data_IF_884712395913
#
_entry.id   IF_884712395913
#
_cell.length_a   1.000
_cell.length_b   1.000
_cell.length_c   1.000
_cell.angle_alpha   90.00
_cell.angle_beta   90.00
_cell.angle_gamma   90.00
#
_symmetry.space_group_name_H-M   'P 1'
#
loop_
_entity.id
_entity.type
_entity.pdbx_description
1 polymer ?
2 polymer ?
3 polymer ?
4 non-polymer ?
5 water ?
#
# COMPACT_ATOMS: atom_id res chain seq x y z
N UNK A 5 -47.93 -33.74 13.85
CA UNK A 5 -47.10 -33.82 12.61
C UNK A 5 -46.84 -32.43 12.04
N UNK A 6 -45.89 -32.36 11.12
CA UNK A 6 -45.50 -31.11 10.46
C UNK A 6 -46.63 -30.40 9.75
N UNK A 7 -46.53 -29.07 9.59
CA UNK A 7 -47.53 -28.23 8.92
C UNK A 7 -47.57 -28.55 7.42
N UNK A 8 -48.75 -28.47 6.82
CA UNK A 8 -48.89 -28.76 5.41
C UNK A 8 -48.57 -27.58 4.51
N UNK A 9 -48.62 -26.37 5.08
CA UNK A 9 -48.38 -25.16 4.30
C UNK A 9 -47.20 -25.12 3.32
N UNK A 10 -45.99 -25.51 3.75
CA UNK A 10 -44.88 -25.45 2.78
C UNK A 10 -45.05 -26.40 1.59
N UNK A 11 -45.73 -27.52 1.82
CA UNK A 11 -45.95 -28.49 0.75
C UNK A 11 -47.00 -27.99 -0.24
N UNK A 12 -48.07 -27.39 0.29
CA UNK A 12 -49.10 -26.84 -0.56
C UNK A 12 -48.53 -25.64 -1.32
N UNK A 13 -47.67 -24.88 -0.66
CA UNK A 13 -47.08 -23.72 -1.32
C UNK A 13 -46.19 -24.14 -2.50
N UNK A 14 -45.33 -25.14 -2.29
CA UNK A 14 -44.46 -25.60 -3.38
C UNK A 14 -45.30 -26.22 -4.49
N UNK A 15 -46.35 -26.92 -4.11
CA UNK A 15 -47.21 -27.55 -5.11
C UNK A 15 -47.92 -26.51 -5.96
N UNK A 16 -48.39 -25.44 -5.33
CA UNK A 16 -49.10 -24.39 -6.06
C UNK A 16 -48.15 -23.57 -6.91
N UNK A 17 -46.93 -23.39 -6.40
CA UNK A 17 -45.91 -22.65 -7.12
C UNK A 17 -45.63 -23.37 -8.46
N UNK A 18 -45.43 -24.68 -8.38
CA UNK A 18 -45.15 -25.48 -9.57
C UNK A 18 -46.32 -25.47 -10.56
N UNK A 19 -47.54 -25.55 -10.03
CA UNK A 19 -48.72 -25.55 -10.88
C UNK A 19 -48.76 -24.21 -11.63
N UNK A 20 -48.52 -23.12 -10.90
CA UNK A 20 -48.52 -21.77 -11.48
C UNK A 20 -47.46 -21.64 -12.57
N UNK A 21 -46.23 -22.02 -12.26
CA UNK A 21 -45.14 -21.94 -13.23
C UNK A 21 -45.44 -22.83 -14.45
N UNK A 22 -45.90 -24.06 -14.22
CA UNK A 22 -46.21 -24.97 -15.33
C UNK A 22 -47.30 -24.41 -16.24
N UNK A 23 -48.15 -23.53 -15.71
CA UNK A 23 -49.21 -22.96 -16.51
C UNK A 23 -48.86 -21.59 -17.06
N UNK A 24 -47.57 -21.26 -17.03
CA UNK A 24 -47.06 -19.99 -17.52
C UNK A 24 -47.50 -18.78 -16.72
N UNK A 25 -47.85 -18.96 -15.44
CA UNK A 25 -48.27 -17.83 -14.62
C UNK A 25 -47.09 -17.30 -13.81
N UNK A 26 -47.20 -16.05 -13.35
CA UNK A 26 -46.17 -15.41 -12.54
C UNK A 26 -46.61 -15.57 -11.10
N UNK A 27 -45.87 -16.36 -10.29
CA UNK A 27 -46.16 -16.64 -8.88
C UNK A 27 -45.98 -15.42 -7.97
N UNK A 28 -47.07 -14.96 -7.36
CA UNK A 28 -47.05 -13.81 -6.45
C UNK A 28 -47.32 -14.35 -5.06
N UNK A 29 -46.54 -13.90 -4.08
CA UNK A 29 -46.71 -14.35 -2.70
C UNK A 29 -47.16 -13.19 -1.81
N UNK A 30 -48.23 -13.40 -1.06
CA UNK A 30 -48.75 -12.38 -0.16
C UNK A 30 -48.15 -12.70 1.19
N UNK A 31 -47.46 -11.74 1.80
CA UNK A 31 -46.80 -11.95 3.08
C UNK A 31 -47.23 -10.98 4.18
N UNK A 32 -47.37 -11.51 5.40
CA UNK A 32 -47.72 -10.70 6.56
C UNK A 32 -46.40 -10.13 7.11
N UNK A 33 -46.07 -8.90 6.72
CA UNK A 33 -44.83 -8.27 7.16
C UNK A 33 -44.73 -7.96 8.65
N UNK A 34 -45.81 -8.20 9.40
CA UNK A 34 -45.81 -7.95 10.84
C UNK A 34 -45.38 -9.21 11.60
N UNK A 35 -45.35 -10.34 10.90
CA UNK A 35 -44.97 -11.61 11.51
C UNK A 35 -43.51 -11.52 11.99
N UNK A 36 -43.25 -12.07 13.17
CA UNK A 36 -41.90 -12.04 13.76
C UNK A 36 -40.86 -12.78 12.91
N UNK A 37 -39.78 -12.09 12.57
CA UNK A 37 -38.74 -12.72 11.79
C UNK A 37 -38.76 -12.37 10.31
N UNK A 38 -39.82 -11.73 9.85
CA UNK A 38 -39.88 -11.36 8.44
C UNK A 38 -38.85 -10.27 8.16
N UNK A 39 -38.05 -10.48 7.11
CA UNK A 39 -37.04 -9.51 6.75
C UNK A 39 -37.22 -9.11 5.29
N UNK A 40 -37.96 -8.01 5.07
CA UNK A 40 -38.23 -7.48 3.75
C UNK A 40 -38.13 -5.95 3.79
N UNK A 41 -37.95 -5.30 2.61
CA UNK A 41 -37.85 -3.85 2.51
C UNK A 41 -39.12 -3.18 3.01
N UNK A 42 -39.02 -2.53 4.16
CA UNK A 42 -40.16 -1.88 4.78
C UNK A 42 -40.86 -0.84 3.90
N UNK A 43 -40.10 -0.15 3.05
CA UNK A 43 -40.70 0.87 2.20
C UNK A 43 -41.67 0.33 1.16
N UNK A 44 -41.77 -1.00 1.04
CA UNK A 44 -42.69 -1.58 0.08
C UNK A 44 -43.88 -2.22 0.76
N UNK A 45 -43.91 -2.15 2.09
CA UNK A 45 -45.01 -2.72 2.85
C UNK A 45 -46.21 -1.78 2.84
N UNK A 46 -47.37 -2.34 2.54
CA UNK A 46 -48.63 -1.60 2.48
C UNK A 46 -49.59 -2.22 3.47
N UNK A 47 -49.97 -1.45 4.49
CA UNK A 47 -50.89 -1.94 5.51
C UNK A 47 -50.45 -3.25 6.16
N UNK A 48 -49.14 -3.36 6.42
CA UNK A 48 -48.62 -4.55 7.07
C UNK A 48 -48.52 -5.77 6.17
N UNK A 49 -48.67 -5.57 4.88
CA UNK A 49 -48.61 -6.69 3.94
C UNK A 49 -47.70 -6.36 2.75
N UNK A 50 -47.06 -7.37 2.19
CA UNK A 50 -46.20 -7.15 1.03
C UNK A 50 -46.40 -8.30 0.04
N UNK A 51 -46.48 -7.96 -1.24
CA UNK A 51 -46.65 -8.97 -2.29
C UNK A 51 -45.33 -9.07 -3.04
N UNK A 52 -44.81 -10.29 -3.17
CA UNK A 52 -43.53 -10.53 -3.80
C UNK A 52 -43.61 -11.40 -5.05
N UNK A 53 -42.85 -11.02 -6.07
CA UNK A 53 -42.79 -11.78 -7.31
C UNK A 53 -41.78 -12.91 -7.10
N UNK A 54 -42.24 -14.15 -7.16
CA UNK A 54 -41.36 -15.30 -6.95
C UNK A 54 -40.95 -16.05 -8.21
N UNK A 55 -41.19 -15.45 -9.38
CA UNK A 55 -40.83 -16.07 -10.66
C UNK A 55 -39.32 -16.28 -10.72
N UNK A 56 -38.88 -17.18 -11.59
CA UNK A 56 -37.45 -17.46 -11.71
C UNK A 56 -36.64 -16.27 -12.20
N UNK A 57 -37.17 -15.50 -13.13
CA UNK A 57 -36.45 -14.35 -13.64
C UNK A 57 -36.29 -13.22 -12.62
N UNK A 58 -37.29 -13.04 -11.77
CA UNK A 58 -37.26 -11.96 -10.78
C UNK A 58 -36.56 -12.25 -9.45
N UNK A 59 -36.13 -13.49 -9.23
CA UNK A 59 -35.47 -13.84 -7.98
C UNK A 59 -34.12 -14.51 -8.20
N UNK A 60 -33.29 -14.45 -7.17
CA UNK A 60 -31.99 -15.08 -7.21
C UNK A 60 -31.90 -16.06 -6.06
N UNK A 61 -31.34 -17.24 -6.29
CA UNK A 61 -31.17 -18.25 -5.25
C UNK A 61 -32.44 -18.51 -4.46
N UNK A 62 -33.54 -18.73 -5.16
CA UNK A 62 -34.82 -18.96 -4.51
C UNK A 62 -34.86 -20.27 -3.73
N UNK A 63 -35.27 -20.19 -2.47
CA UNK A 63 -35.38 -21.36 -1.61
C UNK A 63 -36.79 -21.43 -1.03
N UNK A 64 -37.46 -22.55 -1.26
CA UNK A 64 -38.80 -22.75 -0.71
C UNK A 64 -38.68 -23.94 0.26
N UNK A 65 -38.20 -23.69 1.47
CA UNK A 65 -38.02 -24.76 2.44
C UNK A 65 -39.24 -24.88 3.33
N UNK A 66 -39.24 -25.89 4.20
CA UNK A 66 -40.37 -26.09 5.11
C UNK A 66 -40.54 -24.97 6.14
N UNK A 67 -39.44 -24.36 6.56
CA UNK A 67 -39.51 -23.30 7.57
C UNK A 67 -39.50 -21.88 7.02
N UNK A 68 -38.98 -21.68 5.81
CA UNK A 68 -38.90 -20.33 5.28
C UNK A 68 -38.75 -20.23 3.78
N UNK A 69 -38.92 -19.00 3.31
CA UNK A 69 -38.75 -18.67 1.91
C UNK A 69 -37.65 -17.62 1.93
N UNK A 70 -36.64 -17.82 1.09
CA UNK A 70 -35.51 -16.89 1.02
C UNK A 70 -35.04 -16.74 -0.40
N UNK A 71 -34.57 -15.54 -0.74
CA UNK A 71 -34.09 -15.26 -2.08
C UNK A 71 -33.56 -13.85 -2.18
N UNK A 72 -32.85 -13.57 -3.28
CA UNK A 72 -32.33 -12.24 -3.56
C UNK A 72 -33.27 -11.67 -4.62
N UNK A 73 -33.48 -10.37 -4.58
CA UNK A 73 -34.34 -9.69 -5.53
C UNK A 73 -33.89 -8.23 -5.61
N UNK A 74 -34.17 -7.59 -6.74
CA UNK A 74 -33.79 -6.20 -6.93
C UNK A 74 -34.96 -5.26 -6.67
N UNK A 75 -34.66 -4.17 -5.99
CA UNK A 75 -35.65 -3.15 -5.69
C UNK A 75 -34.96 -1.88 -6.14
N UNK A 76 -35.44 -1.31 -7.23
CA UNK A 76 -34.85 -0.09 -7.78
C UNK A 76 -33.40 -0.35 -8.16
N UNK A 77 -33.15 -1.53 -8.74
CA UNK A 77 -31.81 -1.87 -9.18
C UNK A 77 -30.84 -2.33 -8.11
N UNK A 78 -31.26 -2.26 -6.85
CA UNK A 78 -30.41 -2.67 -5.74
C UNK A 78 -30.80 -4.06 -5.23
N UNK A 79 -29.88 -5.00 -5.34
CA UNK A 79 -30.12 -6.37 -4.92
C UNK A 79 -30.20 -6.47 -3.39
N UNK A 80 -31.26 -7.12 -2.90
CA UNK A 80 -31.46 -7.31 -1.46
C UNK A 80 -31.93 -8.74 -1.16
N UNK A 81 -31.59 -9.23 0.02
CA UNK A 81 -32.00 -10.58 0.39
C UNK A 81 -33.22 -10.54 1.30
N UNK A 82 -34.23 -11.33 0.93
CA UNK A 82 -35.45 -11.40 1.72
C UNK A 82 -35.54 -12.72 2.44
N UNK A 83 -36.12 -12.70 3.63
CA UNK A 83 -36.29 -13.89 4.45
C UNK A 83 -37.70 -13.89 4.99
N UNK A 84 -38.47 -14.92 4.65
CA UNK A 84 -39.84 -15.03 5.10
C UNK A 84 -40.17 -16.32 5.84
N UNK A 85 -40.41 -16.25 7.16
CA UNK A 85 -40.74 -17.46 7.92
C UNK A 85 -42.05 -18.00 7.30
N UNK A 86 -42.17 -19.31 7.20
CA UNK A 86 -43.35 -19.92 6.59
C UNK A 86 -44.69 -19.46 7.21
N UNK A 87 -44.67 -19.19 8.50
CA UNK A 87 -45.89 -18.72 9.17
C UNK A 87 -46.37 -17.38 8.63
N UNK A 88 -45.49 -16.67 7.92
CA UNK A 88 -45.85 -15.37 7.36
C UNK A 88 -46.39 -15.44 5.92
N UNK A 89 -46.35 -16.61 5.30
CA UNK A 89 -46.84 -16.77 3.94
C UNK A 89 -48.36 -16.95 4.04
N UNK A 90 -49.11 -15.97 3.53
CA UNK A 90 -50.57 -16.03 3.64
C UNK A 90 -51.28 -16.66 2.45
N UNK A 91 -50.73 -16.44 1.25
CA UNK A 91 -51.33 -16.99 0.04
C UNK A 91 -50.37 -16.86 -1.13
N UNK A 92 -50.69 -17.56 -2.22
CA UNK A 92 -49.86 -17.51 -3.41
C UNK A 92 -50.84 -17.51 -4.57
N UNK A 93 -50.61 -16.66 -5.57
CA UNK A 93 -51.52 -16.60 -6.70
C UNK A 93 -50.86 -16.13 -7.99
N UNK A 94 -51.57 -16.34 -9.10
CA UNK A 94 -51.09 -15.93 -10.41
C UNK A 94 -51.33 -14.45 -10.61
N UNK A 95 -50.29 -13.73 -11.02
CA UNK A 95 -50.41 -12.30 -11.22
C UNK A 95 -51.40 -12.00 -12.36
N UNK A 96 -51.43 -12.88 -13.35
CA UNK A 96 -52.29 -12.71 -14.51
C UNK A 96 -53.80 -12.78 -14.28
N UNK A 97 -54.27 -13.71 -13.43
CA UNK A 97 -55.71 -13.83 -13.21
C UNK A 97 -56.16 -14.05 -11.77
N UNK A 98 -55.24 -13.96 -10.81
CA UNK A 98 -55.61 -14.13 -9.41
C UNK A 98 -55.89 -15.56 -8.95
N UNK A 99 -55.75 -16.54 -9.84
CA UNK A 99 -55.99 -17.93 -9.46
C UNK A 99 -54.85 -18.37 -8.54
N UNK A 100 -55.21 -19.09 -7.48
CA UNK A 100 -54.24 -19.56 -6.52
C UNK A 100 -54.93 -20.05 -5.25
N UNK A 101 -54.30 -19.83 -4.10
CA UNK A 101 -54.91 -20.26 -2.84
C UNK A 101 -54.40 -19.48 -1.64
N UNK A 102 -55.27 -19.34 -0.65
CA UNK A 102 -54.92 -18.68 0.59
C UNK A 102 -54.73 -19.81 1.58
N UNK A 103 -53.57 -19.87 2.21
CA UNK A 103 -53.28 -20.94 3.15
C UNK A 103 -54.14 -20.91 4.40
N UNK A 104 -54.58 -22.09 4.82
CA UNK A 104 -55.41 -22.21 6.01
C UNK A 104 -54.59 -21.99 7.26
N UNK A 105 -55.22 -21.43 8.30
CA UNK A 105 -54.51 -21.18 9.55
C UNK A 105 -54.04 -22.50 10.14
N UNK A 106 -52.82 -22.49 10.69
CA UNK A 106 -52.28 -23.69 11.32
C UNK A 106 -51.70 -23.26 12.66
N UNK A 107 -52.22 -23.88 13.72
CA UNK A 107 -51.85 -23.59 15.10
C UNK A 107 -50.37 -23.33 15.39
N UNK A 108 -49.50 -24.15 14.82
CA UNK A 108 -48.07 -24.00 15.04
C UNK A 108 -47.53 -22.63 14.64
N UNK A 109 -48.17 -21.99 13.66
CA UNK A 109 -47.72 -20.69 13.17
C UNK A 109 -48.12 -19.48 14.01
N UNK A 110 -49.22 -19.57 14.74
CA UNK A 110 -49.66 -18.43 15.55
C UNK A 110 -49.15 -18.51 16.99
N UNK B 5 37.77 0.77 -3.12
CA UNK B 5 36.64 1.04 -2.17
C UNK B 5 35.41 0.21 -2.51
N UNK B 6 34.56 -0.05 -1.51
CA UNK B 6 33.35 -0.84 -1.70
C UNK B 6 32.32 -0.13 -2.58
N UNK B 7 31.29 -0.86 -3.02
CA UNK B 7 30.20 -0.34 -3.87
C UNK B 7 29.34 0.69 -3.13
N UNK B 8 28.86 1.70 -3.86
CA UNK B 8 28.02 2.73 -3.28
C UNK B 8 26.55 2.31 -3.30
N UNK B 9 26.21 1.37 -4.18
CA UNK B 9 24.84 0.92 -4.33
C UNK B 9 24.00 0.63 -3.08
N UNK B 10 24.55 -0.13 -2.11
CA UNK B 10 23.79 -0.44 -0.88
C UNK B 10 23.45 0.81 -0.06
N UNK B 11 24.38 1.77 -0.06
CA UNK B 11 24.17 3.00 0.69
C UNK B 11 23.12 3.85 -0.01
N UNK B 12 23.17 3.91 -1.33
CA UNK B 12 22.18 4.68 -2.08
C UNK B 12 20.82 4.01 -1.95
N UNK B 13 20.83 2.67 -1.87
CA UNK B 13 19.60 1.90 -1.74
C UNK B 13 18.92 2.20 -0.40
N UNK B 14 19.68 2.13 0.68
CA UNK B 14 19.12 2.43 2.00
C UNK B 14 18.67 3.89 2.08
N UNK B 15 19.41 4.78 1.42
CA UNK B 15 19.07 6.21 1.42
C UNK B 15 17.70 6.47 0.78
N UNK B 16 17.49 5.84 -0.38
CA UNK B 16 16.24 6.00 -1.12
C UNK B 16 15.06 5.31 -0.44
N UNK B 17 15.34 4.18 0.22
CA UNK B 17 14.31 3.42 0.92
C UNK B 17 13.73 4.31 2.03
N UNK B 18 14.62 4.92 2.80
CA UNK B 18 14.21 5.79 3.91
C UNK B 18 13.49 7.02 3.39
N UNK B 19 13.95 7.53 2.25
CA UNK B 19 13.32 8.69 1.64
C UNK B 19 11.89 8.32 1.25
N UNK B 20 11.74 7.19 0.55
CA UNK B 20 10.43 6.73 0.13
C UNK B 20 9.51 6.57 1.32
N UNK B 21 9.96 5.81 2.31
CA UNK B 21 9.17 5.56 3.51
C UNK B 21 8.81 6.85 4.26
N UNK B 22 9.77 7.75 4.43
CA UNK B 22 9.50 9.03 5.11
C UNK B 22 8.47 9.87 4.38
N UNK B 23 8.27 9.59 3.09
CA UNK B 23 7.30 10.33 2.28
C UNK B 23 6.01 9.53 2.12
N UNK B 24 5.84 8.51 2.95
CA UNK B 24 4.64 7.68 2.89
C UNK B 24 4.45 6.95 1.55
N UNK B 25 5.56 6.63 0.89
CA UNK B 25 5.51 5.91 -0.39
C UNK B 25 5.79 4.43 -0.14
N UNK B 26 5.27 3.57 -1.03
CA UNK B 26 5.49 2.13 -0.91
C UNK B 26 6.72 1.81 -1.76
N UNK B 27 7.81 1.36 -1.11
CA UNK B 27 9.08 1.02 -1.75
C UNK B 27 9.01 -0.22 -2.64
N UNK B 28 9.23 -0.03 -3.95
CA UNK B 28 9.23 -1.14 -4.90
C UNK B 28 10.65 -1.32 -5.43
N UNK B 29 11.14 -2.56 -5.38
CA UNK B 29 12.49 -2.87 -5.85
C UNK B 29 12.51 -3.71 -7.13
N UNK B 30 13.22 -3.22 -8.15
CA UNK B 30 13.32 -3.96 -9.42
C UNK B 30 14.53 -4.88 -9.28
N UNK B 31 14.33 -6.17 -9.52
CA UNK B 31 15.40 -7.15 -9.39
C UNK B 31 15.63 -8.00 -10.65
N UNK B 32 16.90 -8.15 -11.02
CA UNK B 32 17.27 -8.99 -12.16
C UNK B 32 17.29 -10.40 -11.60
N UNK B 33 16.22 -11.15 -11.87
CA UNK B 33 16.09 -12.51 -11.38
C UNK B 33 17.07 -13.50 -12.01
N UNK B 34 17.77 -13.08 -13.06
CA UNK B 34 18.73 -13.97 -13.73
C UNK B 34 20.12 -13.86 -13.09
N UNK B 35 20.30 -12.91 -12.18
CA UNK B 35 21.59 -12.70 -11.53
C UNK B 35 21.95 -13.88 -10.62
N UNK B 36 23.24 -14.18 -10.55
CA UNK B 36 23.76 -15.29 -9.74
C UNK B 36 23.43 -15.19 -8.25
N UNK B 37 22.82 -16.25 -7.71
CA UNK B 37 22.49 -16.26 -6.29
C UNK B 37 21.13 -15.71 -5.90
N UNK B 38 20.35 -15.25 -6.87
CA UNK B 38 19.03 -14.71 -6.58
C UNK B 38 18.01 -15.80 -6.25
N UNK B 39 17.34 -15.64 -5.11
CA UNK B 39 16.31 -16.59 -4.68
C UNK B 39 14.97 -15.89 -4.51
N UNK B 40 14.11 -15.98 -5.52
CA UNK B 40 12.77 -15.37 -5.50
C UNK B 40 11.76 -16.37 -6.10
N UNK B 41 10.45 -16.12 -5.91
CA UNK B 41 9.41 -17.01 -6.45
C UNK B 41 9.40 -16.93 -7.98
N UNK B 42 9.96 -17.94 -8.64
CA UNK B 42 10.06 -17.94 -10.10
C UNK B 42 8.75 -17.77 -10.87
N UNK B 43 7.63 -18.19 -10.30
CA UNK B 43 6.34 -18.04 -11.01
C UNK B 43 5.95 -16.59 -11.17
N UNK B 44 6.59 -15.70 -10.42
CA UNK B 44 6.28 -14.28 -10.51
C UNK B 44 7.32 -13.50 -11.29
N UNK B 45 8.30 -14.21 -11.85
CA UNK B 45 9.32 -13.55 -12.65
C UNK B 45 8.79 -13.34 -14.07
N UNK B 46 8.93 -12.12 -14.58
CA UNK B 46 8.48 -11.79 -15.92
C UNK B 46 9.65 -11.26 -16.73
N UNK B 47 10.03 -12.00 -17.77
CA UNK B 47 11.16 -11.64 -18.63
C UNK B 47 12.45 -11.51 -17.85
N UNK B 48 12.65 -12.40 -16.88
CA UNK B 48 13.88 -12.38 -16.09
C UNK B 48 13.98 -11.25 -15.08
N UNK B 49 12.85 -10.64 -14.76
CA UNK B 49 12.85 -9.53 -13.83
C UNK B 49 11.65 -9.66 -12.90
N UNK B 50 11.77 -9.13 -11.69
CA UNK B 50 10.66 -9.17 -10.75
C UNK B 50 10.67 -7.91 -9.89
N UNK B 51 9.49 -7.38 -9.59
CA UNK B 51 9.36 -6.18 -8.76
C UNK B 51 8.82 -6.62 -7.41
N UNK B 52 9.52 -6.24 -6.34
CA UNK B 52 9.14 -6.63 -4.99
C UNK B 52 8.73 -5.45 -4.10
N UNK B 53 7.67 -5.66 -3.33
CA UNK B 53 7.16 -4.65 -2.41
C UNK B 53 7.98 -4.77 -1.12
N UNK B 54 8.79 -3.76 -0.81
CA UNK B 54 9.63 -3.80 0.39
C UNK B 54 9.09 -3.01 1.59
N UNK B 55 7.81 -2.69 1.59
CA UNK B 55 7.23 -1.93 2.69
C UNK B 55 7.29 -2.75 3.97
N UNK B 56 7.20 -2.08 5.11
CA UNK B 56 7.25 -2.78 6.38
C UNK B 56 6.06 -3.72 6.57
N UNK B 57 4.90 -3.36 6.06
CA UNK B 57 3.73 -4.22 6.21
C UNK B 57 3.72 -5.47 5.33
N UNK B 58 4.38 -5.40 4.17
CA UNK B 58 4.40 -6.52 3.23
C UNK B 58 5.60 -7.45 3.37
N UNK B 59 6.56 -7.09 4.21
CA UNK B 59 7.74 -7.93 4.38
C UNK B 59 7.93 -8.30 5.84
N UNK B 60 8.71 -9.36 6.05
CA UNK B 60 9.01 -9.82 7.40
C UNK B 60 10.52 -9.94 7.52
N UNK B 61 11.08 -9.53 8.65
CA UNK B 61 12.53 -9.60 8.89
C UNK B 61 13.36 -9.03 7.75
N UNK B 62 12.98 -7.84 7.29
CA UNK B 62 13.67 -7.19 6.18
C UNK B 62 15.09 -6.75 6.54
N UNK B 63 16.05 -7.15 5.71
CA UNK B 63 17.44 -6.78 5.94
C UNK B 63 18.02 -6.16 4.69
N UNK B 64 18.55 -4.95 4.84
CA UNK B 64 19.17 -4.23 3.74
C UNK B 64 20.66 -4.09 4.10
N UNK B 65 21.43 -5.12 3.80
CA UNK B 65 22.85 -5.08 4.13
C UNK B 65 23.64 -4.68 2.90
N UNK B 66 24.94 -4.47 3.09
CA UNK B 66 25.82 -4.09 1.99
C UNK B 66 25.87 -5.14 0.89
N UNK B 67 25.85 -6.42 1.27
CA UNK B 67 25.93 -7.49 0.28
C UNK B 67 24.60 -8.05 -0.24
N UNK B 68 23.51 -7.84 0.49
CA UNK B 68 22.23 -8.38 0.03
C UNK B 68 20.98 -7.83 0.72
N UNK B 69 19.85 -8.09 0.08
CA UNK B 69 18.54 -7.71 0.61
C UNK B 69 17.94 -9.08 0.91
N UNK B 70 17.34 -9.22 2.09
CA UNK B 70 16.74 -10.48 2.50
C UNK B 70 15.49 -10.25 3.34
N UNK B 71 14.50 -11.13 3.17
CA UNK B 71 13.26 -11.02 3.91
C UNK B 71 12.28 -12.13 3.53
N UNK B 72 11.17 -12.22 4.24
CA UNK B 72 10.16 -13.19 3.87
C UNK B 72 8.91 -12.38 3.56
N UNK B 73 8.05 -12.94 2.74
CA UNK B 73 6.82 -12.27 2.34
C UNK B 73 5.85 -13.33 1.83
N UNK B 74 4.57 -12.99 1.77
CA UNK B 74 3.57 -13.94 1.30
C UNK B 74 3.19 -13.73 -0.16
N UNK B 75 3.19 -14.82 -0.91
CA UNK B 75 2.83 -14.79 -2.32
C UNK B 75 1.59 -15.68 -2.43
N UNK B 76 0.44 -15.03 -2.61
CA UNK B 76 -0.85 -15.72 -2.69
C UNK B 76 -1.05 -16.61 -1.47
N UNK B 77 -0.73 -16.05 -0.30
CA UNK B 77 -0.90 -16.78 0.93
C UNK B 77 0.33 -17.49 1.48
N UNK B 78 1.15 -18.07 0.60
CA UNK B 78 2.34 -18.78 1.03
C UNK B 78 3.52 -17.86 1.38
N UNK B 79 4.04 -18.02 2.60
CA UNK B 79 5.17 -17.22 3.07
C UNK B 79 6.46 -17.73 2.45
N UNK B 80 7.06 -16.91 1.59
CA UNK B 80 8.29 -17.28 0.91
C UNK B 80 9.50 -16.53 1.45
N UNK B 81 10.67 -17.14 1.33
CA UNK B 81 11.90 -16.52 1.78
C UNK B 81 12.63 -15.98 0.55
N UNK B 82 12.99 -14.70 0.58
CA UNK B 82 13.66 -14.10 -0.56
C UNK B 82 15.08 -13.65 -0.23
N UNK B 83 15.96 -13.79 -1.21
CA UNK B 83 17.36 -13.42 -1.05
C UNK B 83 17.86 -12.78 -2.33
N UNK B 84 18.24 -11.52 -2.25
CA UNK B 84 18.72 -10.78 -3.41
C UNK B 84 20.12 -10.19 -3.28
N UNK B 85 21.10 -10.73 -4.04
CA UNK B 85 22.48 -10.21 -3.98
C UNK B 85 22.41 -8.75 -4.42
N UNK B 86 23.17 -7.87 -3.77
CA UNK B 86 23.11 -6.45 -4.12
C UNK B 86 23.28 -6.16 -5.62
N UNK B 87 24.06 -6.98 -6.31
CA UNK B 87 24.27 -6.77 -7.73
C UNK B 87 23.02 -7.00 -8.57
N UNK B 88 22.04 -7.68 -8.00
CA UNK B 88 20.80 -7.95 -8.73
C UNK B 88 19.74 -6.87 -8.57
N UNK B 89 19.95 -5.94 -7.62
CA UNK B 89 19.01 -4.84 -7.35
C UNK B 89 19.28 -3.76 -8.39
N UNK B 90 18.31 -3.55 -9.30
CA UNK B 90 18.48 -2.58 -10.36
C UNK B 90 17.95 -1.17 -10.08
N UNK B 91 16.83 -1.10 -9.38
CA UNK B 91 16.24 0.20 -9.08
C UNK B 91 15.24 0.08 -7.94
N UNK B 92 14.85 1.23 -7.39
CA UNK B 92 13.88 1.28 -6.31
C UNK B 92 13.05 2.54 -6.54
N UNK B 93 11.74 2.43 -6.36
CA UNK B 93 10.88 3.58 -6.60
C UNK B 93 9.55 3.48 -5.84
N UNK B 94 8.80 4.58 -5.88
CA UNK B 94 7.51 4.63 -5.21
C UNK B 94 6.43 4.00 -6.08
N UNK B 95 5.68 3.07 -5.49
CA UNK B 95 4.59 2.41 -6.19
C UNK B 95 3.61 3.48 -6.69
N UNK B 96 3.34 4.44 -5.82
CA UNK B 96 2.41 5.55 -6.11
C UNK B 96 2.71 6.40 -7.34
N UNK B 97 3.90 7.01 -7.40
CA UNK B 97 4.22 7.87 -8.55
C UNK B 97 5.42 7.44 -9.39
N UNK B 98 6.09 6.37 -8.99
CA UNK B 98 7.23 5.89 -9.75
C UNK B 98 8.52 6.65 -9.54
N UNK B 99 8.51 7.62 -8.62
CA UNK B 99 9.70 8.41 -8.35
C UNK B 99 10.71 7.55 -7.57
N UNK B 100 11.98 7.68 -7.90
CA UNK B 100 13.00 6.91 -7.22
C UNK B 100 14.32 7.04 -7.95
N UNK B 101 14.99 5.92 -8.21
CA UNK B 101 16.25 5.96 -8.92
C UNK B 101 16.66 4.59 -9.44
N UNK B 102 17.41 4.61 -10.54
CA UNK B 102 17.92 3.38 -11.14
C UNK B 102 19.40 3.40 -10.76
N UNK B 103 19.90 2.28 -10.25
CA UNK B 103 21.29 2.23 -9.83
C UNK B 103 22.23 2.17 -11.02
N UNK B 104 23.36 2.85 -10.89
CA UNK B 104 24.36 2.87 -11.95
C UNK B 104 25.13 1.56 -11.90
N UNK B 105 25.57 1.07 -13.06
CA UNK B 105 26.32 -0.19 -13.02
C UNK B 105 27.64 0.01 -12.29
N UNK B 106 28.08 -1.01 -11.57
CA UNK B 106 29.34 -0.93 -10.84
C UNK B 106 30.14 -2.17 -11.18
N UNK B 107 31.33 -1.95 -11.73
CA UNK B 107 32.23 -3.02 -12.14
C UNK B 107 32.27 -4.26 -11.23
N UNK B 108 32.28 -4.04 -9.92
CA UNK B 108 32.33 -5.16 -8.99
C UNK B 108 31.12 -6.08 -9.10
N UNK B 109 30.02 -5.58 -9.63
CA UNK B 109 28.80 -6.38 -9.79
C UNK B 109 28.73 -7.13 -11.12
N UNK B 110 29.61 -6.78 -12.06
CA UNK B 110 29.61 -7.47 -13.34
C UNK B 110 30.51 -8.70 -13.31
N UNK C 5 6.45 15.74 -2.38
CA UNK C 5 7.45 14.94 -1.62
C UNK C 5 8.70 15.76 -1.32
N UNK C 6 9.33 15.46 -0.19
CA UNK C 6 10.52 16.19 0.24
C UNK C 6 11.73 15.92 -0.65
N UNK C 7 12.78 16.76 -0.54
CA UNK C 7 14.02 16.64 -1.32
C UNK C 7 14.79 15.39 -0.91
N UNK C 8 15.54 14.82 -1.85
CA UNK C 8 16.34 13.63 -1.57
C UNK C 8 17.73 13.98 -1.06
N UNK C 9 18.19 15.19 -1.36
CA UNK C 9 19.52 15.64 -0.97
C UNK C 9 20.01 15.19 0.42
N UNK C 10 19.22 15.45 1.48
CA UNK C 10 19.64 15.05 2.83
C UNK C 10 19.90 13.55 2.97
N UNK C 11 19.11 12.73 2.28
CA UNK C 11 19.26 11.27 2.35
C UNK C 11 20.51 10.81 1.62
N UNK C 12 20.74 11.39 0.44
CA UNK C 12 21.92 11.04 -0.33
C UNK C 12 23.15 11.48 0.45
N UNK C 13 23.03 12.63 1.13
CA UNK C 13 24.11 13.18 1.91
C UNK C 13 24.52 12.23 3.02
N UNK C 14 23.55 11.75 3.81
CA UNK C 14 23.85 10.84 4.90
C UNK C 14 24.36 9.50 4.36
N UNK C 15 23.74 9.04 3.28
CA UNK C 15 24.15 7.77 2.69
C UNK C 15 25.58 7.84 2.21
N UNK C 16 25.95 8.92 1.54
CA UNK C 16 27.31 9.06 1.03
C UNK C 16 28.30 9.31 2.17
N UNK C 17 27.86 10.01 3.21
CA UNK C 17 28.71 10.28 4.36
C UNK C 17 29.11 8.95 5.01
N UNK C 18 28.15 8.04 5.16
CA UNK C 18 28.44 6.74 5.77
C UNK C 18 29.32 5.87 4.90
N UNK C 19 29.14 5.97 3.59
CA UNK C 19 29.95 5.20 2.65
C UNK C 19 31.40 5.67 2.77
N UNK C 20 31.58 6.98 2.82
CA UNK C 20 32.92 7.57 2.94
C UNK C 20 33.59 7.09 4.22
N UNK C 21 32.88 7.22 5.33
CA UNK C 21 33.42 6.79 6.63
C UNK C 21 33.74 5.30 6.67
N UNK C 22 32.81 4.48 6.16
CA UNK C 22 33.00 3.04 6.16
C UNK C 22 34.20 2.62 5.30
N UNK C 23 34.56 3.47 4.36
CA UNK C 23 35.71 3.19 3.49
C UNK C 23 36.94 3.98 3.95
N UNK C 24 36.92 4.38 5.21
CA UNK C 24 38.01 5.11 5.83
C UNK C 24 38.45 6.38 5.11
N UNK C 25 37.50 7.11 4.53
CA UNK C 25 37.81 8.35 3.84
C UNK C 25 37.42 9.51 4.74
N UNK C 26 38.04 10.67 4.52
CA UNK C 26 37.73 11.87 5.30
C UNK C 26 36.69 12.64 4.51
N UNK C 27 35.46 12.76 5.05
CA UNK C 27 34.35 13.47 4.40
C UNK C 27 34.51 14.98 4.31
N UNK C 28 34.42 15.49 3.08
CA UNK C 28 34.53 16.92 2.83
C UNK C 28 33.23 17.40 2.19
N UNK C 29 32.72 18.52 2.70
CA UNK C 29 31.48 19.09 2.18
C UNK C 29 31.74 20.43 1.52
N UNK C 30 31.25 20.59 0.29
CA UNK C 30 31.39 21.83 -0.45
C UNK C 30 30.11 22.60 -0.20
N UNK C 31 30.24 23.84 0.28
CA UNK C 31 29.07 24.64 0.58
C UNK C 31 29.04 26.00 -0.14
N UNK C 32 27.86 26.39 -0.61
CA UNK C 32 27.69 27.67 -1.28
C UNK C 32 27.65 28.74 -0.18
N UNK C 33 28.76 29.44 -0.01
CA UNK C 33 28.87 30.47 1.02
C UNK C 33 27.91 31.65 0.87
N UNK C 34 27.40 31.87 -0.33
CA UNK C 34 26.47 32.97 -0.56
C UNK C 34 25.01 32.59 -0.28
N UNK C 35 24.77 31.32 0.03
CA UNK C 35 23.41 30.88 0.31
C UNK C 35 22.98 31.47 1.65
N UNK C 36 21.77 32.00 1.72
CA UNK C 36 21.29 32.61 2.96
C UNK C 36 21.12 31.62 4.10
N UNK C 37 21.58 32.01 5.29
CA UNK C 37 21.47 31.15 6.45
C UNK C 37 22.79 30.50 6.81
N UNK C 38 23.70 30.43 5.85
CA UNK C 38 25.01 29.83 6.12
C UNK C 38 25.70 30.64 7.22
N UNK C 39 26.14 29.95 8.26
CA UNK C 39 26.82 30.55 9.39
C UNK C 39 28.12 29.81 9.66
N UNK C 40 29.23 30.36 9.15
CA UNK C 40 30.55 29.77 9.32
C UNK C 40 31.59 30.88 9.46
N UNK C 41 32.75 30.58 10.06
CA UNK C 41 33.80 31.59 10.22
C UNK C 41 34.17 32.20 8.86
N UNK C 42 34.11 33.54 8.77
CA UNK C 42 34.43 34.23 7.51
C UNK C 42 35.77 33.82 6.92
N UNK C 43 36.74 33.50 7.77
CA UNK C 43 38.05 33.09 7.30
C UNK C 43 38.03 31.62 6.85
N UNK C 44 36.89 31.21 6.33
CA UNK C 44 36.68 29.86 5.82
C UNK C 44 36.33 30.03 4.34
N UNK C 45 35.71 31.16 4.03
CA UNK C 45 35.25 31.46 2.68
C UNK C 45 36.33 31.78 1.66
N UNK C 46 36.20 31.16 0.49
CA UNK C 46 37.12 31.34 -0.61
C UNK C 46 36.36 31.17 -1.92
N UNK C 47 36.25 32.25 -2.68
CA UNK C 47 35.55 32.26 -3.96
C UNK C 47 34.07 31.89 -3.88
N UNK C 48 33.37 32.50 -2.94
CA UNK C 48 31.94 32.24 -2.79
C UNK C 48 31.61 30.86 -2.25
N UNK C 49 32.63 30.07 -1.95
CA UNK C 49 32.43 28.72 -1.42
C UNK C 49 33.26 28.45 -0.18
N UNK C 50 33.03 27.28 0.40
CA UNK C 50 33.74 26.85 1.59
C UNK C 50 33.80 25.31 1.62
N UNK C 51 34.95 24.79 2.05
CA UNK C 51 35.15 23.35 2.14
C UNK C 51 35.28 22.95 3.60
N UNK C 52 34.38 22.09 4.06
CA UNK C 52 34.37 21.67 5.46
C UNK C 52 34.75 20.21 5.68
N UNK C 53 35.55 19.97 6.72
CA UNK C 53 35.98 18.63 7.09
C UNK C 53 34.93 18.12 8.08
N UNK C 54 34.11 17.17 7.66
CA UNK C 54 33.06 16.65 8.53
C UNK C 54 33.42 15.36 9.26
N UNK C 55 34.70 15.00 9.29
CA UNK C 55 35.11 13.77 9.97
C UNK C 55 34.78 13.83 11.46
N UNK C 56 34.60 12.67 12.07
CA UNK C 56 34.28 12.59 13.48
C UNK C 56 35.34 13.28 14.35
N UNK C 57 36.61 13.06 14.02
CA UNK C 57 37.69 13.66 14.80
C UNK C 57 37.89 15.15 14.58
N UNK C 58 37.30 15.71 13.52
CA UNK C 58 37.45 17.13 13.25
C UNK C 58 36.22 17.94 13.65
N UNK C 59 35.16 17.25 14.08
CA UNK C 59 33.92 17.92 14.47
C UNK C 59 33.36 17.44 15.81
N UNK C 60 32.38 18.17 16.31
CA UNK C 60 31.73 17.79 17.55
C UNK C 60 30.24 17.95 17.38
N UNK C 61 29.46 17.04 17.97
CA UNK C 61 28.00 17.08 17.88
C UNK C 61 27.49 17.20 16.44
N UNK C 62 28.13 16.51 15.50
CA UNK C 62 27.69 16.58 14.12
C UNK C 62 26.25 16.13 13.94
N UNK C 63 25.48 16.95 13.24
CA UNK C 63 24.08 16.63 12.95
C UNK C 63 23.84 16.77 11.46
N UNK C 64 23.31 15.72 10.85
CA UNK C 64 22.98 15.72 9.43
C UNK C 64 21.48 15.50 9.36
N UNK C 65 20.70 16.57 9.51
CA UNK C 65 19.24 16.47 9.49
C UNK C 65 18.73 16.73 8.07
N UNK C 66 17.42 16.65 7.88
CA UNK C 66 16.86 16.89 6.57
C UNK C 66 16.93 18.36 6.16
N UNK C 67 17.04 19.24 7.15
CA UNK C 67 17.08 20.67 6.87
C UNK C 67 18.44 21.33 7.00
N UNK C 68 19.37 20.70 7.70
CA UNK C 68 20.67 21.34 7.87
C UNK C 68 21.79 20.43 8.33
N UNK C 69 22.98 20.98 8.26
CA UNK C 69 24.20 20.33 8.72
C UNK C 69 24.63 21.28 9.82
N UNK C 70 24.94 20.74 10.99
CA UNK C 70 25.35 21.55 12.12
C UNK C 70 26.36 20.80 12.97
N UNK C 71 27.39 21.50 13.41
CA UNK C 71 28.41 20.88 14.25
C UNK C 71 29.33 21.92 14.89
N UNK C 72 30.12 21.47 15.86
CA UNK C 72 31.09 22.34 16.51
C UNK C 72 32.44 21.98 15.92
N UNK C 73 33.33 22.96 15.83
CA UNK C 73 34.65 22.72 15.26
C UNK C 73 35.56 23.85 15.69
N UNK C 74 36.74 23.50 16.19
CA UNK C 74 37.70 24.51 16.65
C UNK C 74 38.48 25.12 15.51
N UNK C 75 38.54 26.45 15.51
CA UNK C 75 39.24 27.20 14.48
C UNK C 75 40.17 28.22 15.16
N UNK C 76 41.46 28.07 14.92
CA UNK C 76 42.45 28.96 15.52
C UNK C 76 42.24 29.09 17.02
N UNK C 77 42.18 27.94 17.70
CA UNK C 77 42.01 27.93 19.13
C UNK C 77 40.63 28.26 19.68
N UNK C 78 39.71 28.70 18.81
CA UNK C 78 38.37 29.02 19.28
C UNK C 78 37.31 28.06 18.76
N UNK C 79 36.47 27.58 19.67
CA UNK C 79 35.40 26.66 19.32
C UNK C 79 34.23 27.46 18.77
N UNK C 80 33.68 27.01 17.65
CA UNK C 80 32.56 27.69 17.03
C UNK C 80 31.57 26.66 16.51
N UNK C 81 30.33 27.08 16.35
CA UNK C 81 29.31 26.17 15.85
C UNK C 81 29.02 26.59 14.42
N UNK C 82 29.09 25.64 13.50
CA UNK C 82 28.82 25.93 12.11
C UNK C 82 27.41 25.44 11.80
N UNK C 83 26.69 26.22 11.00
CA UNK C 83 25.33 25.89 10.62
C UNK C 83 25.19 26.05 9.10
N UNK C 84 24.78 24.98 8.43
CA UNK C 84 24.62 25.01 6.98
C UNK C 84 23.25 24.54 6.55
N UNK C 85 22.45 25.43 5.94
CA UNK C 85 21.12 24.99 5.49
C UNK C 85 21.37 23.94 4.42
N UNK C 86 20.48 22.94 4.34
CA UNK C 86 20.66 21.88 3.34
C UNK C 86 20.78 22.42 1.92
N UNK C 87 20.09 23.53 1.64
CA UNK C 87 20.14 24.11 0.32
C UNK C 87 21.51 24.56 -0.12
N UNK C 88 22.40 24.82 0.84
CA UNK C 88 23.75 25.28 0.56
C UNK C 88 24.77 24.17 0.32
N UNK C 89 24.46 22.95 0.72
CA UNK C 89 25.39 21.84 0.52
C UNK C 89 25.39 21.47 -0.96
N UNK C 90 26.55 21.61 -1.60
CA UNK C 90 26.67 21.33 -3.02
C UNK C 90 27.24 19.95 -3.35
N UNK C 91 28.19 19.49 -2.56
CA UNK C 91 28.81 18.21 -2.81
C UNK C 91 29.55 17.68 -1.59
N UNK C 92 29.79 16.37 -1.61
CA UNK C 92 30.52 15.72 -0.53
C UNK C 92 31.45 14.73 -1.22
N UNK C 93 32.69 14.67 -0.74
CA UNK C 93 33.66 13.79 -1.36
C UNK C 93 34.78 13.39 -0.42
N UNK C 94 35.55 12.40 -0.83
CA UNK C 94 36.66 11.91 -0.04
C UNK C 94 37.83 12.89 -0.23
N UNK C 95 38.46 13.27 0.89
CA UNK C 95 39.59 14.17 0.83
C UNK C 95 40.74 13.43 0.16
N UNK C 96 40.93 12.18 0.58
CA UNK C 96 41.99 11.32 0.07
C UNK C 96 42.06 11.18 -1.46
N UNK C 97 40.91 10.97 -2.11
CA UNK C 97 40.92 10.77 -3.56
C UNK C 97 39.87 11.53 -4.36
N UNK C 98 39.08 12.38 -3.71
CA UNK C 98 38.08 13.14 -4.43
C UNK C 98 36.84 12.37 -4.86
N UNK C 99 36.76 11.09 -4.52
CA UNK C 99 35.59 10.31 -4.90
C UNK C 99 34.39 10.82 -4.10
N UNK C 100 33.36 11.28 -4.81
CA UNK C 100 32.18 11.79 -4.14
C UNK C 100 31.01 11.98 -5.07
N UNK C 101 30.18 13.00 -4.80
CA UNK C 101 29.04 13.28 -5.64
C UNK C 101 28.50 14.69 -5.45
N UNK C 102 28.09 15.29 -6.57
CA UNK C 102 27.51 16.61 -6.55
C UNK C 102 26.01 16.39 -6.47
N UNK C 103 25.31 17.23 -5.71
CA UNK C 103 23.87 17.09 -5.55
C UNK C 103 23.11 17.80 -6.67
N UNK C 104 21.99 17.23 -7.07
CA UNK C 104 21.17 17.80 -8.13
C UNK C 104 20.47 19.07 -7.66
N UNK C 105 20.30 20.04 -8.56
CA UNK C 105 19.65 21.33 -8.25
C UNK C 105 18.15 21.20 -8.00
N UNK C 106 17.77 20.84 -6.78
CA UNK C 106 16.37 20.69 -6.44
C UNK C 106 15.72 22.07 -6.24
N UNK C 107 14.75 22.38 -7.09
CA UNK C 107 14.04 23.66 -7.09
C UNK C 107 13.57 24.16 -5.71
N UNK C 108 13.16 23.23 -4.85
CA UNK C 108 12.69 23.62 -3.52
C UNK C 108 13.73 24.39 -2.73
N UNK C 109 15.02 24.12 -2.98
CA UNK C 109 16.09 24.81 -2.30
C UNK C 109 16.16 26.26 -2.74
N UNK C 110 15.52 26.53 -3.86
CA UNK C 110 15.43 27.89 -4.36
C UNK C 110 14.14 28.32 -3.65
N UNK C 111 13.85 29.61 -3.61
CA UNK C 111 12.64 30.06 -2.92
C UNK C 111 12.88 29.90 -1.42
N UNK C 112 14.04 29.34 -1.07
CA UNK C 112 14.44 29.15 0.32
C UNK C 112 15.69 29.96 0.60
N UNK C 113 15.80 31.09 -0.09
CA UNK C 113 16.92 32.01 0.04
C UNK C 113 18.20 31.42 -0.55
X LIG D 1 -33.56 -16.69 -10.92
X LIG E 1 7.20 -6.16 8.59
X LIG F 1 34.56 14.37 17.59
#
# INVERSE_FOLDING_TARGET
>A
MEYKSSPKRPYLLRAYYDWLVDNSFTPYLVVDATYLGVNVPVEYVKDGQIVLNLSASATGNLQLTNDFIQFNARFKGVSRELYIPMGAALAIYARENGDGVMFEPEEIYD
>B
MEYKSSPKRPYLLRSLYDWLVDNSFTPYLVVDATYLGVNVPVEYVKDGQIVLNLSASATGNLQLTNDFIQFNARFKGVSRELYIPMGAALAIYARENGDGAMFEPEEIYDE
>C
MEYKSSPKRPYYLRGFYDWLVDNSFTPYLVVDATYLGVNVPVEYVKDGQIVLNLSASATGNLQLTNDFIQFNQRFKGVSRELYIPMGAALAIYARENGDGMMFEPEEIYDELNIEPDTEQPTGFYEAVD
>D hetero
1 MG MG
>E hetero
1 MG MG
>F hetero
1 MG MG
#
